data_IF_674915228516
#
_entry.id   IF_674915228516
#
_cell.length_a   1.000
_cell.length_b   1.000
_cell.length_c   1.000
_cell.angle_alpha   90.00
_cell.angle_beta   90.00
_cell.angle_gamma   90.00
#
_symmetry.space_group_name_H-M   'P 1'
#
loop_
_entity.id
_entity.type
_entity.pdbx_description
1 polymer ?
#
# COMPACT_ATOMS: atom_id res chain seq x y z
N UNK A 1 65.63 3.58 -30.36
CA UNK A 1 65.16 2.60 -30.12
C UNK A 1 64.27 3.19 -28.67
N UNK A 2 63.12 4.29 -28.58
CA UNK A 2 62.53 5.16 -27.70
C UNK A 2 61.61 4.48 -27.37
N UNK A 3 60.77 3.71 -26.23
CA UNK A 3 59.86 3.45 -26.02
C UNK A 3 58.66 3.67 -25.59
N UNK A 4 57.84 4.95 -25.70
CA UNK A 4 56.79 5.33 -24.97
C UNK A 4 55.89 4.72 -24.33
N UNK A 5 56.04 4.47 -22.91
CA UNK A 5 55.16 3.87 -22.18
C UNK A 5 54.29 4.81 -21.47
N UNK A 6 52.76 4.76 -22.38
CA UNK A 6 51.42 5.40 -22.63
C UNK A 6 51.05 5.04 -20.59
N UNK A 7 50.61 6.22 -20.01
CA UNK A 7 50.28 6.30 -18.65
C UNK A 7 49.03 5.50 -19.36
N UNK A 8 48.75 4.46 -17.22
CA UNK A 8 47.63 3.89 -17.33
C UNK A 8 46.60 4.71 -16.43
N UNK A 9 46.94 6.20 -16.45
CA UNK A 9 45.78 6.43 -15.34
C UNK A 9 44.28 7.25 -16.26
N UNK A 10 44.76 7.71 -17.64
CA UNK A 10 43.54 7.95 -18.74
C UNK A 10 42.57 6.94 -18.78
N UNK A 11 42.50 5.81 -18.27
CA UNK A 11 42.00 4.63 -19.37
C UNK A 11 41.17 4.07 -17.83
N UNK A 12 40.94 4.59 -16.43
CA UNK A 12 40.51 4.45 -15.61
C UNK A 12 39.16 5.44 -15.22
N UNK A 13 39.37 6.76 -15.68
CA UNK A 13 38.27 7.58 -15.53
C UNK A 13 37.60 7.36 -16.27
N UNK A 14 37.33 6.92 -17.59
CA UNK A 14 36.15 6.57 -18.66
C UNK A 14 35.32 5.57 -18.36
N UNK A 15 35.55 4.25 -17.52
CA UNK A 15 34.57 3.60 -17.11
C UNK A 15 34.33 3.63 -15.56
N UNK A 16 34.66 4.21 -14.66
CA UNK A 16 34.40 4.86 -13.58
C UNK A 16 32.84 5.56 -13.43
N UNK A 17 32.97 6.67 -15.24
CA UNK A 17 31.90 7.38 -15.41
C UNK A 17 30.92 7.21 -15.52
N UNK A 18 30.77 5.83 -16.41
CA UNK A 18 29.67 5.63 -17.57
C UNK A 18 29.43 4.29 -15.90
N UNK A 19 29.56 3.30 -15.15
CA UNK A 19 29.35 2.75 -14.18
C UNK A 19 28.35 3.89 -12.85
N UNK A 20 28.80 4.72 -12.83
CA UNK A 20 28.19 5.94 -11.99
C UNK A 20 27.18 6.54 -12.50
N UNK A 21 26.61 7.11 -13.71
CA UNK A 21 25.94 7.62 -14.39
C UNK A 21 24.46 6.02 -14.84
N UNK A 22 25.31 4.39 -14.91
CA UNK A 22 24.45 4.07 -15.28
C UNK A 22 23.68 3.30 -13.62
N UNK A 23 24.33 3.65 -12.49
CA UNK A 23 23.88 3.15 -11.13
C UNK A 23 22.85 4.53 -11.11
N UNK A 24 22.90 6.07 -11.41
CA UNK A 24 22.37 7.06 -11.33
C UNK A 24 21.02 6.93 -11.96
N UNK A 25 20.88 6.42 -12.78
CA UNK A 25 19.58 5.91 -13.63
C UNK A 25 19.15 4.89 -13.18
N UNK A 26 19.49 3.62 -12.97
CA UNK A 26 18.85 2.29 -11.57
C UNK A 26 18.56 2.85 -10.59
N UNK A 27 18.54 3.92 -9.93
CA UNK A 27 18.00 4.59 -8.47
C UNK A 27 17.17 5.64 -9.00
N UNK A 28 16.75 6.33 -10.35
CA UNK A 28 15.88 7.10 -10.56
C UNK A 28 14.32 6.62 -9.73
N UNK A 29 13.70 7.51 -9.19
CA UNK A 29 12.28 6.81 -9.15
C UNK A 29 11.22 8.34 -9.42
N UNK A 30 10.10 8.47 -9.69
CA UNK A 30 9.06 8.79 -10.39
C UNK A 30 7.99 8.67 -9.28
N UNK A 31 7.24 9.94 -8.69
CA UNK A 31 6.61 9.74 -8.31
C UNK A 31 4.88 10.63 -8.69
N UNK A 32 3.59 10.01 -8.41
CA UNK A 32 2.43 10.16 -8.90
C UNK A 32 1.67 10.84 -7.62
N UNK A 33 0.55 11.49 -7.27
CA UNK A 33 0.04 11.88 -6.54
C UNK A 33 -1.39 11.83 -7.07
N UNK A 34 -2.53 10.73 -6.46
CA UNK A 34 -3.95 10.27 -7.16
C UNK A 34 -4.39 11.15 -6.06
N UNK A 35 -5.55 12.33 -6.34
CA UNK A 35 -6.14 13.10 -5.28
C UNK A 35 -7.98 12.49 -6.04
N UNK A 36 -8.38 12.07 -5.37
CA UNK A 36 -10.09 11.85 -5.39
C UNK A 36 -10.98 11.91 -4.41
N UNK A 37 -12.21 12.22 -4.74
CA UNK A 37 -13.32 12.15 -3.97
C UNK A 37 -14.15 11.21 -3.61
N UNK A 38 -14.19 9.87 -4.44
CA UNK A 38 -14.82 8.93 -4.48
C UNK A 38 -13.64 7.80 -4.33
N UNK A 39 -13.78 6.90 -3.74
CA UNK A 39 -13.12 5.40 -3.56
C UNK A 39 -13.15 4.56 -4.87
N UNK A 40 -14.37 4.53 -5.33
CA UNK A 40 -14.48 3.34 -6.72
C UNK A 40 -13.82 4.01 -7.73
N UNK A 41 -13.46 5.93 -7.89
CA UNK A 41 -12.38 6.57 -8.80
C UNK A 41 -11.27 6.32 -8.33
N UNK A 42 -10.85 5.79 -7.44
CA UNK A 42 -9.65 5.35 -6.50
C UNK A 42 -8.80 3.99 -7.15
N UNK A 43 -9.77 3.09 -6.86
CA UNK A 43 -9.66 1.65 -7.40
C UNK A 43 -9.32 1.95 -8.92
N UNK A 44 -10.04 2.74 -10.08
CA UNK A 44 -9.73 2.90 -10.90
C UNK A 44 -8.76 3.34 -11.63
N UNK A 45 -7.98 4.40 -11.41
CA UNK A 45 -6.69 5.17 -10.94
C UNK A 45 -5.83 4.26 -10.59
N UNK A 46 -5.64 3.87 -9.61
CA UNK A 46 -4.58 3.24 -9.11
C UNK A 46 -4.45 1.86 -10.01
N UNK A 47 -5.19 0.84 -10.87
CA UNK A 47 -4.86 -0.11 -11.59
C UNK A 47 -5.07 0.77 -13.00
N UNK A 48 -5.28 2.17 -13.38
CA UNK A 48 -4.54 2.74 -14.54
C UNK A 48 -2.95 2.99 -14.47
N UNK A 49 -2.27 3.63 -13.14
CA UNK A 49 -1.06 3.49 -13.28
C UNK A 49 -0.23 2.45 -12.72
N UNK A 50 -1.01 1.47 -12.30
CA UNK A 50 -0.38 0.44 -12.66
C UNK A 50 0.09 -0.40 -13.69
N UNK A 51 -1.23 -0.15 -14.45
CA UNK A 51 -0.77 -0.11 -16.10
C UNK A 51 0.42 0.04 -16.56
N UNK A 52 1.05 1.53 -16.06
CA UNK A 52 2.21 2.08 -16.81
C UNK A 52 3.39 2.02 -16.11
N UNK A 53 3.12 0.65 -14.69
CA UNK A 53 4.37 0.29 -13.78
C UNK A 53 4.40 0.99 -12.56
N UNK A 54 3.27 2.05 -12.22
CA UNK A 54 3.21 2.42 -10.53
C UNK A 54 2.87 1.68 -9.57
N UNK A 55 3.65 1.48 -8.44
CA UNK A 55 3.32 0.58 -7.71
C UNK A 55 3.06 1.87 -6.33
N UNK A 56 1.77 1.43 -5.36
CA UNK A 56 1.38 2.08 -4.51
C UNK A 56 2.23 2.22 -3.47
N UNK A 57 2.27 3.43 -2.69
CA UNK A 57 3.14 3.77 -1.34
C UNK A 57 2.79 3.92 -0.26
N UNK A 58 1.55 4.79 -0.61
CA UNK A 58 0.61 5.03 0.46
C UNK A 58 -0.59 5.93 0.22
N UNK A 59 -1.13 5.84 1.86
CA UNK A 59 -2.46 6.62 1.63
C UNK A 59 -2.81 7.50 2.35
N UNK A 60 -3.67 8.55 2.41
CA UNK A 60 -4.16 9.85 3.36
C UNK A 60 -5.44 10.29 3.36
N UNK A 61 -6.33 9.99 3.95
CA UNK A 61 -7.78 10.72 4.02
C UNK A 61 -7.98 11.90 4.81
N UNK A 62 -8.38 12.96 4.21
CA UNK A 62 -8.73 14.09 5.07
C UNK A 62 -9.04 15.63 4.24
N UNK A 63 -8.92 16.47 4.92
CA UNK A 63 -9.88 18.04 4.33
C UNK A 63 -8.49 18.62 3.58
N UNK A 64 -8.60 18.51 2.75
CA UNK A 64 -7.63 19.41 1.38
C UNK A 64 -7.58 21.55 1.82
N UNK A 65 -6.39 21.65 1.30
CA UNK A 65 -6.76 23.35 1.24
C UNK A 65 -7.30 23.91 -0.02
N UNK A 66 -7.63 22.94 -0.94
CA UNK A 66 -8.01 23.00 -2.33
C UNK A 66 -9.66 22.62 -2.60
N UNK A 67 -10.40 22.18 -1.37
CA UNK A 67 -11.56 21.98 -1.63
C UNK A 67 -11.77 20.99 -1.09
N UNK A 68 -12.37 20.72 0.16
CA UNK A 68 -13.12 19.72 0.74
C UNK A 68 -12.24 18.37 0.99
N UNK A 69 -13.11 17.29 1.80
CA UNK A 69 -12.32 15.63 1.92
C UNK A 69 -11.89 15.00 0.71
N UNK A 70 -10.46 14.87 0.47
CA UNK A 70 -10.28 13.32 -0.26
C UNK A 70 -9.27 13.03 0.36
N UNK A 71 -9.47 11.71 -0.34
CA UNK A 71 -8.30 10.72 -0.32
C UNK A 71 -7.51 11.16 -1.51
N UNK A 72 -5.82 10.99 -0.86
CA UNK A 72 -4.58 11.30 -1.49
C UNK A 72 -3.81 9.56 -1.49
N UNK A 73 -3.61 9.44 -2.96
CA UNK A 73 -2.58 8.17 -2.74
C UNK A 73 -1.32 8.72 -3.07
N UNK A 74 -0.40 8.07 -2.86
CA UNK A 74 0.95 8.18 -3.53
C UNK A 74 1.13 6.69 -4.24
N UNK A 75 2.18 6.97 -5.54
CA UNK A 75 2.39 5.74 -6.51
C UNK A 75 4.03 5.87 -6.85
N UNK A 76 4.48 4.90 -6.85
CA UNK A 76 6.44 5.29 -7.49
C UNK A 76 6.39 4.22 -8.91
N UNK A 77 7.02 4.59 -9.67
CA UNK A 77 7.57 3.60 -10.46
C UNK A 77 9.06 4.26 -10.31
N UNK A 78 9.90 2.50 -10.26
CA UNK A 78 11.37 3.05 -10.82
C UNK A 78 11.58 2.45 -12.38
N UNK A 79 13.05 2.84 -12.48
CA UNK A 79 13.13 2.99 -14.04
C UNK A 79 13.12 1.68 -14.91
N UNK A 80 12.74 0.45 -14.26
CA UNK A 80 12.92 -0.93 -14.81
C UNK A 80 11.53 -1.22 -14.32
N UNK A 81 10.75 -0.41 -13.89
CA UNK A 81 9.29 -1.02 -13.44
C UNK A 81 8.40 -1.91 -14.58
N UNK A 82 7.57 -2.93 -14.96
CA UNK A 82 7.33 -3.44 -15.74
C UNK A 82 5.61 -2.57 -15.37
N UNK A 83 4.94 -2.59 -16.55
CA UNK A 83 3.66 -2.07 -16.35
C UNK A 83 2.39 -3.43 -15.99
N UNK A 84 1.83 -3.30 -15.54
CA UNK A 84 0.39 -4.50 -14.99
C UNK A 84 0.79 -5.09 -14.35
N UNK A 85 2.32 -5.57 -13.67
CA UNK A 85 2.35 -6.23 -12.43
C UNK A 85 1.77 -6.31 -11.19
N UNK A 86 1.15 -5.15 -10.82
CA UNK A 86 0.55 -5.40 -9.90
C UNK A 86 -1.29 -4.70 -10.27
N UNK A 87 -2.38 -5.41 -9.27
CA UNK A 87 -3.79 -5.37 -9.69
C UNK A 87 -4.01 -4.43 -8.10
N UNK A 88 -5.02 -3.34 -8.35
CA UNK A 88 -5.78 -2.99 -6.48
C UNK A 88 -7.02 -3.18 -6.45
N UNK A 89 -7.48 -3.67 -5.41
CA UNK A 89 -8.48 -3.31 -4.98
C UNK A 89 -9.10 -2.27 -3.43
N UNK A 90 -9.73 -1.60 -3.82
CA UNK A 90 -10.30 -0.51 -2.89
C UNK A 90 -11.45 -0.96 -1.86
N UNK A 91 -11.47 -1.47 -0.84
CA UNK A 91 -12.53 -1.60 0.14
C UNK A 91 -12.68 -0.29 0.81
N UNK A 92 -14.18 0.26 1.16
CA UNK A 92 -14.63 1.50 1.81
C UNK A 92 -15.62 0.91 2.62
N UNK A 93 -15.62 1.20 3.84
CA UNK A 93 -17.15 0.78 4.46
C UNK A 93 -17.18 1.36 6.07
N UNK A 94 -17.61 1.67 6.65
CA UNK A 94 -18.50 2.35 7.99
C UNK A 94 -18.67 1.21 8.67
N UNK A 95 -18.11 -0.13 8.60
CA UNK A 95 -18.82 -1.04 9.75
C UNK A 95 -17.52 -2.30 9.49
N UNK A 96 -17.05 -2.29 10.45
CA UNK A 96 -16.30 -3.25 11.28
C UNK A 96 -16.30 -4.51 10.05
N UNK A 97 -17.48 -5.42 10.49
CA UNK A 97 -18.26 -6.32 10.31
C UNK A 97 -17.77 -7.03 8.65
N UNK A 98 -18.50 -5.65 7.60
CA UNK A 98 -18.97 -5.61 6.33
C UNK A 98 -16.84 -5.76 6.04
N UNK A 99 -15.93 -4.93 6.31
CA UNK A 99 -14.72 -5.05 6.37
C UNK A 99 -14.35 -6.31 6.46
N UNK A 100 -14.16 -6.90 7.50
CA UNK A 100 -13.94 -7.96 7.76
C UNK A 100 -14.40 -9.26 6.47
N UNK A 101 -15.39 -9.03 6.16
CA UNK A 101 -15.97 -10.21 5.23
C UNK A 101 -15.36 -9.83 3.73
N UNK A 102 -15.30 -8.38 3.25
CA UNK A 102 -14.79 -7.70 2.35
C UNK A 102 -13.12 -8.61 2.20
N UNK A 103 -12.55 -8.52 3.25
CA UNK A 103 -10.84 -8.41 3.20
C UNK A 103 -10.81 -10.20 3.36
N UNK A 104 -11.56 -10.38 3.60
CA UNK A 104 -11.43 -12.12 3.90
C UNK A 104 -11.51 -12.43 1.86
N UNK A 105 -12.46 -12.03 1.61
CA UNK A 105 -13.12 -12.64 -0.08
C UNK A 105 -11.73 -12.36 -0.72
N UNK A 106 -11.27 -11.04 -1.03
CA UNK A 106 -10.56 -10.41 -1.95
C UNK A 106 -8.60 -11.41 -1.15
N UNK A 107 -8.65 -11.59 0.22
CA UNK A 107 -7.61 -12.28 0.54
C UNK A 107 -7.06 -13.69 -0.23
N UNK A 108 -8.87 -14.25 -0.16
CA UNK A 108 -8.60 -15.58 -0.65
C UNK A 108 -8.46 -15.76 -2.53
N UNK A 109 -8.50 -14.38 -2.75
CA UNK A 109 -8.03 -13.71 -4.37
C UNK A 109 -6.84 -13.46 -4.20
N UNK A 110 -5.74 -13.66 -3.60
CA UNK A 110 -4.49 -13.61 -3.29
C UNK A 110 -4.25 -11.66 -3.24
N UNK A 111 -5.03 -10.93 -3.11
CA UNK A 111 -5.06 -9.83 -2.54
C UNK A 111 -4.43 -9.21 -0.80
N UNK A 112 -3.32 -8.66 -0.81
CA UNK A 112 -2.01 -8.43 0.27
C UNK A 112 -2.88 -7.24 0.70
N UNK A 113 -2.85 -6.69 2.12
CA UNK A 113 -2.63 -5.33 2.08
C UNK A 113 -1.81 -4.60 2.25
N UNK A 114 -2.01 -3.12 1.69
CA UNK A 114 -1.03 -2.15 1.95
C UNK A 114 -1.16 -0.98 2.20
N UNK A 115 -2.04 -0.77 2.90
CA UNK A 115 -2.33 0.43 3.77
C UNK A 115 -3.93 0.86 3.89
N UNK A 116 -3.84 2.03 4.53
CA UNK A 116 -5.44 2.43 4.83
C UNK A 116 -5.47 3.97 5.48
N UNK A 117 -6.69 4.19 5.18
CA UNK A 117 -7.07 5.37 6.22
C UNK A 117 -8.88 5.87 6.69
N UNK A 118 -8.82 6.93 7.43
CA UNK A 118 -9.82 7.18 7.61
C UNK A 118 -10.39 8.28 6.22
N UNK A 119 -11.56 8.56 6.00
CA UNK A 119 -12.05 9.24 4.99
C UNK A 119 -13.48 9.68 5.29
N UNK A 120 -13.91 10.95 5.32
CA UNK A 120 -14.99 11.93 5.72
C UNK A 120 -16.08 11.94 4.85
N UNK A 121 -17.31 11.14 4.26
CA UNK A 121 -17.71 11.50 2.49
C UNK A 121 -18.74 12.43 3.02
N UNK A 122 -19.04 12.93 1.77
CA UNK A 122 -19.75 14.24 1.87
C UNK A 122 -21.12 14.11 2.18
N UNK A 123 -21.37 13.12 2.11
CA UNK A 123 -23.08 12.58 2.83
C UNK A 123 -23.10 12.04 4.08
N UNK A 124 -22.40 12.33 5.12
CA UNK A 124 -22.21 12.13 6.38
C UNK A 124 -21.52 10.84 6.87
N UNK A 125 -19.95 10.64 7.36
CA UNK A 125 -19.97 9.23 7.68
C UNK A 125 -18.39 9.01 7.55
N UNK A 126 -17.91 8.63 8.39
CA UNK A 126 -16.69 8.28 8.36
C UNK A 126 -16.37 6.47 7.54
N UNK A 127 -15.50 6.68 6.53
CA UNK A 127 -15.17 5.20 6.18
C UNK A 127 -14.00 4.89 6.24
N UNK A 128 -13.78 4.08 6.46
CA UNK A 128 -12.59 3.15 6.47
C UNK A 128 -12.22 2.84 4.80
N UNK A 129 -11.20 3.18 4.08
CA UNK A 129 -10.49 3.35 3.27
C UNK A 129 -9.35 1.97 3.40
N UNK A 130 -9.49 0.82 2.59
CA UNK A 130 -8.53 -0.41 2.81
C UNK A 130 -8.13 -0.67 1.59
N UNK A 131 -6.40 -0.44 1.03
CA UNK A 131 -5.57 -0.82 -0.24
C UNK A 131 -5.16 -2.05 0.12
N UNK A 132 -5.68 -3.08 -1.21
CA UNK A 132 -5.40 -4.33 -1.23
C UNK A 132 -4.90 -4.26 -2.69
N UNK A 133 -3.58 -4.93 -2.77
CA UNK A 133 -2.67 -5.36 -4.08
C UNK A 133 -2.17 -6.74 -3.82
N UNK A 134 -2.47 -7.16 -5.22
CA UNK A 134 -2.22 -8.48 -6.13
C UNK A 134 -1.21 -8.10 -7.34
N UNK A 135 0.28 -8.68 -6.55
CA UNK A 135 1.26 -9.24 -7.90
C UNK A 135 0.50 -10.55 -8.48
N UNK A 136 0.65 -9.74 -10.17
CA UNK A 136 0.27 -10.68 -11.16
C UNK A 136 0.72 -11.62 -11.42
N UNK A 137 2.41 -11.33 -11.14
CA UNK A 137 3.20 -12.19 -12.04
C UNK A 137 4.08 -13.14 -11.30
N UNK A 138 3.73 -12.88 -9.92
CA UNK A 138 4.32 -13.98 -8.43
C UNK A 138 4.02 -14.64 -8.41
N UNK A 139 4.47 -15.73 -7.64
CA UNK A 139 3.51 -17.10 -7.06
C UNK A 139 2.16 -16.76 -6.47
N UNK A 140 0.97 -17.36 -7.05
CA UNK A 140 -0.15 -16.94 -6.18
C UNK A 140 -0.07 -17.72 -4.15
N UNK A 141 -0.52 -16.30 -4.17
CA UNK A 141 -0.79 -16.50 -2.24
C UNK A 141 -1.99 -16.57 -1.98
N UNK A 142 -2.50 -16.85 -0.91
CA UNK A 142 -3.57 -16.36 -0.54
C UNK A 142 -3.39 -15.85 0.97
N UNK A 143 -4.38 -15.08 1.39
CA UNK A 143 -4.20 -14.45 2.78
C UNK A 143 -5.42 -14.66 3.64
N UNK A 144 -5.52 -15.10 5.15
CA UNK A 144 -6.55 -14.75 5.92
C UNK A 144 -6.03 -13.52 6.75
N UNK A 145 -7.43 -12.78 6.51
CA UNK A 145 -7.16 -10.95 7.72
C UNK A 145 -8.56 -11.53 9.01
N UNK A 146 -7.80 -10.85 9.82
CA UNK A 146 -8.77 -10.71 10.96
C UNK A 146 -8.45 -9.61 11.87
N UNK A 147 -9.90 -8.41 12.05
CA UNK A 147 -10.41 -7.67 12.30
C UNK A 147 -10.76 -7.30 14.26
N UNK A 148 -9.80 -6.83 14.48
CA UNK A 148 -9.77 -6.57 16.27
C UNK A 148 -10.36 -5.18 16.10
N UNK A 149 -11.80 -5.65 16.87
CA UNK A 149 -11.99 -4.00 16.91
C UNK A 149 -12.70 -3.84 18.55
N UNK A 150 -11.56 -2.88 19.27
CA UNK A 150 -12.69 -2.36 20.80
C UNK A 150 -12.18 -1.17 21.33
N UNK A 151 -13.19 -0.55 22.20
CA UNK A 151 -12.91 0.68 22.76
C UNK A 151 -12.22 0.57 23.71
N UNK A 152 -11.77 -0.27 24.35
CA UNK A 152 -10.20 -0.82 25.40
C UNK A 152 -9.68 -1.35 25.02
N UNK A 153 -8.83 -0.53 25.39
CA UNK A 153 -7.01 -0.79 25.13
C UNK A 153 -6.63 -1.99 25.63
N UNK A 154 -6.87 -2.21 27.35
CA UNK A 154 -6.65 -3.11 28.14
C UNK A 154 -7.06 -4.26 27.29
N UNK A 155 -7.73 -4.56 26.72
CA UNK A 155 -8.24 -5.86 26.02
C UNK A 155 -7.99 -5.95 24.83
N UNK A 156 -6.99 -5.20 24.02
CA UNK A 156 -6.74 -5.34 22.70
C UNK A 156 -5.52 -6.16 22.64
N UNK A 157 -4.49 -6.13 23.59
CA UNK A 157 -3.23 -6.61 24.14
C UNK A 157 -3.41 -8.36 24.34
N UNK A 158 -4.42 -8.58 24.63
CA UNK A 158 -5.15 -9.71 25.05
C UNK A 158 -5.66 -10.42 23.81
N UNK A 159 -6.29 -9.97 23.34
CA UNK A 159 -6.81 -10.25 21.55
C UNK A 159 -5.65 -10.61 20.69
N UNK A 160 -5.01 -9.01 20.69
CA UNK A 160 -3.35 -9.50 19.77
C UNK A 160 -2.89 -10.67 19.90
N UNK A 161 -2.41 -10.71 21.23
CA UNK A 161 -1.18 -12.35 21.70
C UNK A 161 -2.00 -13.46 20.99
N UNK A 162 -3.74 -13.34 21.43
CA UNK A 162 -4.38 -14.86 21.20
C UNK A 162 -4.13 -14.98 19.43
N UNK A 163 -4.48 -13.75 19.05
CA UNK A 163 -4.34 -13.72 17.23
C UNK A 163 -2.80 -13.98 16.68
N UNK A 164 -2.20 -13.39 17.49
CA UNK A 164 -0.53 -14.12 17.17
C UNK A 164 -0.17 -15.46 17.29
N UNK A 165 -1.04 -15.99 18.47
CA UNK A 165 -0.77 -17.32 18.56
C UNK A 165 -0.98 -18.55 17.49
N UNK A 166 -2.10 -17.95 16.70
CA UNK A 166 -2.66 -18.26 15.42
C UNK A 166 -2.06 -18.04 14.68
N UNK A 167 -1.24 -17.28 14.45
CA UNK A 167 -0.05 -17.03 13.21
C UNK A 167 -0.42 -16.10 12.56
N UNK A 168 -1.36 -15.03 13.06
CA UNK A 168 -1.55 -13.61 12.33
C UNK A 168 -0.59 -12.37 12.53
N UNK A 169 0.08 -11.74 11.77
CA UNK A 169 0.73 -10.44 12.49
C UNK A 169 0.07 -8.85 11.81
N UNK A 170 0.17 -8.32 12.84
CA UNK A 170 -0.17 -6.94 12.77
C UNK A 170 0.27 -6.34 11.35
N UNK A 171 -0.76 -5.70 10.34
CA UNK A 171 -0.53 -5.16 9.59
C UNK A 171 -1.31 -3.29 9.33
N UNK A 172 -1.84 -3.41 10.04
CA UNK A 172 -2.22 -1.69 10.40
C UNK A 172 -3.55 -1.73 11.79
N UNK A 173 -3.57 -0.14 12.13
CA UNK A 173 -4.05 0.15 12.85
C UNK A 173 -5.18 1.27 12.65
N UNK A 174 -6.17 1.60 13.29
CA UNK A 174 -6.91 3.44 12.92
C UNK A 174 -8.02 3.22 13.98
N UNK A 175 -8.39 4.10 14.28
CA UNK A 175 -9.32 4.74 15.09
C UNK A 175 -10.42 5.37 13.84
N UNK A 176 -11.32 4.63 14.26
CA UNK A 176 -12.58 4.65 13.40
C UNK A 176 -14.00 4.82 14.44
N UNK A 177 -14.76 6.22 14.34
CA UNK A 177 -15.82 6.39 14.58
C UNK A 177 -17.16 5.54 14.55
N UNK A 178 -17.78 4.63 15.41
CA UNK A 178 -18.75 4.16 15.48
C UNK A 178 -20.04 4.52 15.82
N UNK A 179 -20.77 3.86 14.49
CA UNK A 179 -22.32 3.94 14.40
C UNK A 179 -23.24 4.40 15.75
N UNK A 180 -22.92 3.83 16.62
CA UNK A 180 -23.32 4.32 18.17
C UNK A 180 -23.04 5.08 18.95
N UNK A 181 -21.93 6.14 18.33
CA UNK A 181 -21.02 7.27 19.05
C UNK A 181 -20.29 6.87 20.30
N UNK A 182 -19.28 6.76 19.55
CA UNK A 182 -17.22 6.21 20.04
C UNK A 182 -16.27 6.25 18.99
N UNK A 183 -15.50 6.17 20.23
CA UNK A 183 -14.44 5.77 19.16
C UNK A 183 -14.20 4.21 19.36
N UNK A 184 -13.38 3.73 18.29
CA UNK A 184 -12.71 2.19 18.36
C UNK A 184 -11.61 2.02 17.95
N UNK A 185 -10.48 1.77 18.50
CA UNK A 185 -9.66 1.11 17.69
C UNK A 185 -9.49 -0.01 17.10
N UNK A 186 -9.29 -0.12 15.72
CA UNK A 186 -9.41 -1.20 14.88
C UNK A 186 -8.22 -1.84 14.54
N UNK A 187 -7.58 -2.86 14.78
CA UNK A 187 -6.57 -3.24 13.77
C UNK A 187 -6.72 -4.17 13.22
N UNK A 188 -6.14 -4.55 12.14
CA UNK A 188 -5.92 -5.46 11.04
C UNK A 188 -4.69 -5.98 11.08
N UNK A 189 -5.29 -7.39 11.22
CA UNK A 189 -4.05 -9.04 10.76
C UNK A 189 -4.67 -9.55 9.82
N UNK A 190 -2.97 -10.23 9.85
CA UNK A 190 -3.20 -11.40 8.44
C UNK A 190 -2.16 -12.30 8.34
N UNK A 191 -2.76 -13.31 7.90
CA UNK A 191 -1.78 -14.43 7.97
C UNK A 191 -2.00 -15.16 6.36
N UNK A 192 -0.14 -15.69 5.84
CA UNK A 192 -0.07 -16.22 4.93
C UNK A 192 -0.92 -17.39 4.71
N UNK A 193 -1.82 -17.98 3.99
CA UNK A 193 -2.11 -19.31 3.69
C UNK A 193 -1.38 -20.23 2.71
N UNK A 194 -0.77 -21.16 3.16
CA UNK A 194 -0.02 -21.65 2.01
C UNK A 194 -1.15 -23.20 1.72
N UNK A 195 -1.55 -23.14 0.19
CA UNK A 195 -2.19 -24.19 0.04
C UNK A 195 -1.14 -25.00 -0.70
#
# INVERSE_FOLDING_TARGET
MLTVLGDPAEAQTFEDNVDSASLLREASVEYRVLATLRTSTMEKELNEVAAEGFRFQGVMGGDTAFGGSQVVSLVMRGADAEGGRHSYRVLATSRTSSMQKEMQEVGRDGYLYRGQTVYSSMFGGDEVVVIMERDEVGPPRQYDYQLLATSRTSTLETELNKVGQDGFRLVGITVAATVFGGDEVVVLTERVTDR
#
